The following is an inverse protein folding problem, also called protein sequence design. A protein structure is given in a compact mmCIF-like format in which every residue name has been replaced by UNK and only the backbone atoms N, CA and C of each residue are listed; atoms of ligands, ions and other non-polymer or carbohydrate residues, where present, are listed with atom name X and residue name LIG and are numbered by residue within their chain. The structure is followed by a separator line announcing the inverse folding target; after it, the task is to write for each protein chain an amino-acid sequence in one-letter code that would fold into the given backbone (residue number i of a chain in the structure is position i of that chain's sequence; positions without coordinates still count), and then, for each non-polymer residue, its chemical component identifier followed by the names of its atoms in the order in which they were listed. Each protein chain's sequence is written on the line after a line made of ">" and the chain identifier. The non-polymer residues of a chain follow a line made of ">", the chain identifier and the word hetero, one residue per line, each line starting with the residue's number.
data_IF_575327353672
#
_entry.id   IF_575327353672
#
_cell.length_a   1.000
_cell.length_b   1.000
_cell.length_c   1.000
_cell.angle_alpha   90.00
_cell.angle_beta   90.00
_cell.angle_gamma   90.00
#
_symmetry.space_group_name_H-M   'P 1'
#
loop_
_entity.id
_entity.type
_entity.pdbx_description
1 polymer ?
#
# COMPACT_ATOMS: atom_id res chain seq x y z
N UNK A 1 4.11 -8.28 0.49
CA UNK A 1 5.57 -7.66 -0.18
C UNK A 1 5.09 -6.50 -0.60
N UNK A 2 5.00 -5.45 0.19
CA UNK A 2 4.65 -4.02 -0.29
C UNK A 2 5.77 -3.42 -1.36
N UNK A 3 5.92 -2.93 -2.73
CA UNK A 3 6.53 -2.16 -3.20
C UNK A 3 6.45 -0.61 -3.87
N UNK A 4 7.57 -0.03 -3.84
CA UNK A 4 7.59 1.70 -3.74
C UNK A 4 6.44 2.01 -4.65
N UNK A 5 5.99 1.37 -6.01
CA UNK A 5 5.23 1.88 -7.48
C UNK A 5 3.88 1.23 -6.69
N UNK A 6 3.84 0.51 -5.21
CA UNK A 6 2.54 0.59 -4.99
C UNK A 6 1.98 -1.18 -5.32
N UNK A 7 2.84 -1.70 -5.78
CA UNK A 7 2.29 -2.92 -6.06
C UNK A 7 2.33 -3.36 -4.48
N UNK A 8 0.86 -4.36 -4.05
CA UNK A 8 1.21 -5.16 -3.07
C UNK A 8 1.01 -6.48 -3.21
N UNK A 9 2.09 -8.21 -3.25
CA UNK A 9 1.74 -8.54 -3.03
C UNK A 9 1.84 -9.69 -2.62
N UNK A 10 0.76 -10.76 -2.28
CA UNK A 10 0.52 -11.72 -1.21
C UNK A 10 0.98 -12.72 -2.24
N UNK A 11 2.36 -14.04 -1.26
CA UNK A 11 2.52 -15.58 -1.65
C UNK A 11 2.18 -16.34 -0.59
N UNK A 12 1.82 -17.58 -0.95
CA UNK A 12 1.51 -18.71 -0.20
C UNK A 12 2.78 -18.79 0.76
N UNK A 13 3.57 -18.72 0.09
CA UNK A 13 5.67 -19.05 0.79
C UNK A 13 6.21 -17.87 0.85
N UNK A 14 7.03 -17.44 1.95
CA UNK A 14 7.80 -16.29 2.01
C UNK A 14 8.96 -16.60 0.64
N UNK A 15 8.95 -15.56 -0.52
CA UNK A 15 9.99 -15.74 -1.07
C UNK A 15 11.65 -15.87 -0.84
N UNK A 16 12.11 -16.40 -1.56
CA UNK A 16 13.27 -16.79 -0.88
C UNK A 16 14.63 -15.30 -1.78
N UNK A 17 15.46 -15.29 -0.83
CA UNK A 17 16.47 -13.87 -1.34
C UNK A 17 17.18 -14.60 -2.76
N UNK A 18 17.35 -14.30 -3.53
CA UNK A 18 18.11 -14.26 -4.56
C UNK A 18 17.26 -15.16 -5.85
N UNK A 19 16.33 -15.62 -5.63
CA UNK A 19 15.39 -16.29 -6.15
C UNK A 19 14.45 -15.69 -6.93
N UNK A 20 13.71 -16.06 -8.43
CA UNK A 20 12.75 -15.54 -8.76
C UNK A 20 11.46 -15.31 -8.15
N UNK A 21 10.35 -13.93 -7.92
CA UNK A 21 8.93 -14.41 -6.30
C UNK A 21 8.69 -15.79 -7.41
N UNK A 22 7.67 -16.40 -7.21
CA UNK A 22 6.52 -17.44 -7.19
C UNK A 22 5.29 -16.85 -7.48
N UNK A 23 4.72 -17.47 -8.28
CA UNK A 23 3.30 -16.78 -8.60
C UNK A 23 2.70 -15.98 -7.69
N UNK A 24 2.39 -14.96 -7.34
CA UNK A 24 1.25 -14.23 -6.38
C UNK A 24 -0.02 -14.56 -6.43
N UNK A 25 -0.28 -14.76 -4.87
CA UNK A 25 -1.64 -15.35 -4.71
C UNK A 25 -2.49 -14.16 -4.65
N UNK A 26 -1.92 -13.05 -4.04
CA UNK A 26 -3.15 -11.46 -4.27
C UNK A 26 -1.84 -10.67 -4.90
N UNK A 27 -2.66 -10.19 -5.94
CA UNK A 27 -1.98 -8.72 -6.69
C UNK A 27 -2.97 -7.53 -7.01
N UNK A 28 -2.28 -6.60 -6.03
CA UNK A 28 -3.25 -5.21 -6.43
C UNK A 28 -2.22 -4.45 -6.04
N UNK A 29 -3.06 -3.64 -6.91
CA UNK A 29 -2.09 -1.38 -6.81
C UNK A 29 -2.34 -1.34 -5.61
N UNK A 30 -1.87 -0.57 -4.63
CA UNK A 30 -2.84 0.23 -3.34
C UNK A 30 -2.62 2.27 -4.09
N UNK A 31 -2.81 2.21 -5.07
CA UNK A 31 -2.83 3.73 -6.00
C UNK A 31 -4.22 3.72 -5.80
N UNK A 32 -4.00 4.99 -4.61
CA UNK A 32 -5.56 5.62 -3.80
C UNK A 32 -6.39 4.89 -2.99
N UNK A 33 -5.59 3.86 -2.19
CA UNK A 33 -5.96 3.22 -1.08
C UNK A 33 -6.49 3.60 -0.22
N UNK A 34 -7.28 3.51 0.22
CA UNK A 34 -7.61 3.90 2.10
C UNK A 34 -7.44 3.08 2.83
N UNK A 35 -6.70 2.94 3.47
CA UNK A 35 -6.41 1.73 5.35
C UNK A 35 -7.44 2.42 6.76
N UNK A 36 -8.28 1.60 6.51
CA UNK A 36 -8.91 1.35 7.70
C UNK A 36 -8.92 0.75 8.98
N UNK A 37 -8.71 0.92 10.24
CA UNK A 37 -8.07 0.22 12.05
C UNK A 37 -9.29 -0.06 11.91
N UNK A 38 -8.95 -1.43 12.45
CA UNK A 38 -10.41 -2.38 12.55
C UNK A 38 -9.84 -3.44 14.18
N UNK A 39 -10.87 -3.38 15.24
CA UNK A 39 -9.92 -3.86 16.32
C UNK A 39 -10.75 -5.47 16.67
N UNK A 40 -12.05 -5.53 15.86
CA UNK A 40 -12.81 -6.33 15.99
C UNK A 40 -12.78 -7.46 14.34
N UNK A 41 -12.84 -8.92 14.56
CA UNK A 41 -13.50 -9.29 16.10
C UNK A 41 -11.92 -9.88 16.33
N UNK A 42 -11.06 -9.51 16.25
CA UNK A 42 -9.81 -9.30 16.42
C UNK A 42 -8.60 -7.72 16.78
N UNK A 43 -7.59 -7.87 17.70
CA UNK A 43 -7.07 -6.81 17.81
C UNK A 43 -6.31 -6.33 16.91
N UNK A 44 -5.79 -5.30 15.97
CA UNK A 44 -4.74 -4.94 15.11
C UNK A 44 -4.68 -5.63 14.04
N UNK A 45 -6.12 -5.12 13.69
CA UNK A 45 -6.76 -5.44 12.59
C UNK A 45 -7.01 -4.08 11.31
N UNK A 46 -6.68 -4.62 10.16
CA UNK A 46 -6.53 -3.55 9.04
C UNK A 46 -7.15 -3.78 7.95
N UNK A 47 -7.77 -2.86 7.00
CA UNK A 47 -8.60 -3.34 5.83
C UNK A 47 -8.00 -2.18 4.59
N UNK A 48 -7.65 -2.98 3.68
CA UNK A 48 -7.48 -2.11 2.73
C UNK A 48 -8.35 -1.89 1.96
N UNK A 49 -8.84 -0.90 1.00
CA UNK A 49 -10.04 -0.47 0.27
C UNK A 49 -9.60 0.52 -0.95
N UNK A 50 -9.49 -0.48 -1.73
CA UNK A 50 -9.12 0.28 -3.29
C UNK A 50 -10.32 -0.13 -4.26
N UNK A 51 -10.27 1.04 -5.29
CA UNK A 51 -11.05 0.82 -6.77
C UNK A 51 -10.01 0.14 -7.67
N UNK A 52 -10.45 -1.15 -8.18
CA UNK A 52 -9.86 -1.74 -9.05
C UNK A 52 -10.60 -2.21 -10.16
N UNK A 53 -10.52 -0.92 -11.50
CA UNK A 53 -11.11 -0.67 -12.59
C UNK A 53 -12.56 0.12 -12.43
N UNK A 54 -13.47 -0.64 -11.82
CA UNK A 54 -14.62 -0.16 -11.51
C UNK A 54 -15.32 -1.09 -10.44
N UNK A 55 -14.47 -2.41 -9.62
CA UNK A 55 -14.88 -3.04 -8.53
C UNK A 55 -13.73 -2.31 -7.01
N UNK A 56 -15.16 -2.31 -6.24
CA UNK A 56 -14.25 -1.81 -5.11
C UNK A 56 -13.76 -3.24 -4.17
N UNK A 57 -12.57 -3.51 -3.97
CA UNK A 57 -11.65 -4.75 -3.57
C UNK A 57 -11.56 -4.26 -1.93
N UNK A 58 -12.24 -4.81 -0.64
CA UNK A 58 -11.61 -5.17 0.10
C UNK A 58 -10.76 -6.01 0.64
N UNK A 59 -9.78 -5.48 1.36
CA UNK A 59 -8.72 -6.86 1.80
C UNK A 59 -8.52 -6.49 3.13
N UNK A 60 -8.92 -7.38 4.27
CA UNK A 60 -8.77 -7.46 5.71
C UNK A 60 -7.74 -8.21 6.29
N UNK A 61 -6.22 -7.51 6.82
CA UNK A 61 -5.28 -7.87 6.81
C UNK A 61 -5.39 -8.05 8.93
N UNK A 62 -4.43 -8.93 9.15
CA UNK A 62 -4.27 -8.79 10.56
C UNK A 62 -2.42 -8.79 10.85
N UNK A 63 -1.95 -7.97 11.61
CA UNK A 63 -0.52 -7.71 11.70
C UNK A 63 -0.28 -8.34 13.12
N UNK A 64 0.04 -9.73 13.18
CA UNK A 64 0.72 -10.23 14.34
C UNK A 64 2.22 -11.23 13.70
N UNK A 65 3.26 -10.55 14.54
CA UNK A 65 4.39 -11.45 14.27
C UNK A 65 4.72 -12.53 14.70
N UNK A 66 5.18 -13.23 14.04
CA UNK A 66 5.22 -14.61 14.97
C UNK A 66 6.03 -15.17 15.72
N UNK A 67 6.52 -13.92 15.90
CA UNK A 67 7.57 -14.09 17.10
C UNK A 67 7.04 -13.53 18.90
N UNK A 68 5.95 -12.95 18.05
CA UNK A 68 4.69 -12.56 19.50
C UNK A 68 4.19 -14.02 19.90
N UNK A 69 4.26 -14.98 18.95
CA UNK A 69 3.67 -16.23 19.41
C UNK A 69 4.59 -16.90 20.20
N UNK A 70 5.96 -17.01 20.09
CA UNK A 70 6.68 -17.61 20.73
C UNK A 70 7.26 -17.12 22.27
N UNK A 71 7.46 -15.64 22.18
CA UNK A 71 7.35 -14.76 23.35
C UNK A 71 6.88 -14.21 23.99
N UNK A 72 5.63 -15.31 24.11
CA UNK A 72 4.51 -14.82 25.11
C UNK A 72 4.69 -15.34 26.20
N UNK A 73 6.14 -16.24 26.18
CA UNK A 73 5.95 -16.70 27.68
C UNK A 73 7.18 -15.88 28.56
N UNK A 74 7.79 -14.86 27.94
CA UNK A 74 8.92 -13.55 28.72
C UNK A 74 8.93 -12.51 28.69
N UNK A 75 7.81 -12.04 27.67
CA UNK A 75 7.31 -10.66 28.16
C UNK A 75 6.07 -10.08 28.49
N UNK A 76 5.84 -8.94 29.57
CA UNK A 76 4.35 -8.45 29.91
C UNK A 76 3.37 -8.30 28.57
N UNK A 77 2.42 -8.80 28.67
CA UNK A 77 1.04 -8.70 27.62
C UNK A 77 1.31 -7.17 27.04
N UNK A 78 1.65 -6.35 28.03
CA UNK A 78 1.34 -5.25 27.02
C UNK A 78 2.54 -4.80 26.12
N UNK A 79 3.69 -5.13 26.40
CA UNK A 79 5.09 -5.06 25.67
C UNK A 79 4.60 -5.87 24.51
N UNK A 80 3.94 -6.87 24.23
CA UNK A 80 3.80 -7.73 22.71
C UNK A 80 2.18 -7.21 22.04
N UNK A 81 1.36 -6.33 22.77
CA UNK A 81 0.39 -5.19 21.91
C UNK A 81 0.97 -4.35 21.65
N UNK A 82 1.67 -3.90 21.87
CA UNK A 82 2.57 -2.32 21.72
C UNK A 82 3.37 -2.90 20.17
N UNK A 83 3.90 -3.84 20.11
CA UNK A 83 4.58 -4.32 18.88
C UNK A 83 4.03 -4.58 17.99
N UNK A 84 2.83 -5.60 18.25
CA UNK A 84 2.03 -5.74 17.31
C UNK A 84 0.76 -4.86 16.79
N UNK A 85 0.77 -3.50 17.45
CA UNK A 85 0.21 -2.49 17.10
C UNK A 85 1.19 -1.30 16.75
N UNK A 86 2.54 -1.59 16.40
CA UNK A 86 3.16 -0.56 15.70
C UNK A 86 3.57 -1.50 14.76
N UNK A 87 3.31 -2.52 14.45
CA UNK A 87 3.78 -2.92 12.99
C UNK A 87 2.64 -3.08 12.61
N UNK A 88 1.36 -2.82 12.85
CA UNK A 88 0.35 -2.34 11.91
C UNK A 88 -0.08 -0.73 11.20
N UNK A 89 0.44 -0.12 12.05
CA UNK A 89 0.75 1.45 11.82
C UNK A 89 1.79 1.49 11.37
N UNK A 90 2.90 0.66 10.74
CA UNK A 90 3.97 0.56 10.04
C UNK A 90 3.26 0.29 8.65
N UNK A 91 2.56 -0.72 8.89
CA UNK A 91 1.86 -0.91 7.42
C UNK A 91 1.00 0.21 7.20
N UNK A 92 0.39 0.55 7.73
CA UNK A 92 -0.68 1.76 7.22
C UNK A 92 -0.24 3.03 6.64
N UNK A 93 0.99 3.17 7.54
CA UNK A 93 1.97 4.57 7.22
C UNK A 93 2.49 4.12 5.71
N UNK A 94 2.84 3.21 5.40
CA UNK A 94 3.05 2.98 4.31
C UNK A 94 2.38 2.88 3.07
N UNK A 95 1.40 2.17 3.57
CA UNK A 95 0.58 2.32 2.30
C UNK A 95 -0.11 3.71 2.07
N UNK A 96 -0.83 4.32 3.01
CA UNK A 96 -0.91 5.44 2.89
C UNK A 96 -0.49 6.44 2.41
N UNK A 97 1.41 6.67 2.67
CA UNK A 97 2.30 7.12 1.87
C UNK A 97 2.24 7.10 0.43
N UNK A 98 1.78 5.88 -0.13
CA UNK A 98 2.30 5.53 -1.30
C UNK A 98 1.32 6.23 -2.12
N UNK A 99 -0.09 5.52 -1.49
CA UNK A 99 -1.61 6.28 -1.72
C UNK A 99 -1.52 7.83 -1.94
N UNK A 100 -0.90 8.52 -1.46
CA UNK A 100 -0.65 9.94 -1.17
C UNK A 100 0.11 10.64 -2.36
N UNK A 101 1.24 10.06 -2.70
CA UNK A 101 2.12 10.18 -3.50
C UNK A 101 1.30 10.12 -5.03
N UNK A 102 0.44 9.20 -5.07
CA UNK A 102 -0.39 8.73 -6.19
C UNK A 102 -0.98 9.67 -6.45
N UNK A 103 -1.88 10.44 -5.28
CA UNK A 103 -2.88 11.04 -5.41
C UNK A 103 -2.38 13.21 -5.70
N UNK A 104 -1.22 13.14 -5.04
CA UNK A 104 -0.54 14.29 -5.48
C UNK A 104 0.15 14.25 -7.18
N UNK A 105 0.37 13.07 -7.27
CA UNK A 105 0.78 12.93 -9.05
C UNK A 105 -0.03 13.04 -10.01
N UNK A 106 -1.49 12.38 -9.35
CA UNK A 106 -2.79 12.70 -10.42
C UNK A 106 -3.29 13.85 -10.30
N UNK A 107 -2.71 14.94 -9.24
CA UNK A 107 -3.62 16.18 -9.36
C UNK A 107 -2.38 17.32 -9.92
N UNK A 108 -1.34 16.90 -10.52
CA UNK A 108 -0.46 17.67 -11.16
C UNK A 108 -1.21 17.41 -13.20
N UNK A 109 -2.12 17.93 -13.37
CA UNK A 109 -2.01 17.69 -14.53
C UNK A 109 -1.14 17.67 -15.75
N UNK A 110 -0.75 16.78 -16.65
CA UNK A 110 0.32 17.23 -17.83
C UNK A 110 -0.26 18.83 -18.29
N UNK A 111 0.20 19.82 -17.97
CA UNK A 111 0.32 21.10 -18.27
C UNK A 111 1.77 20.72 -18.93
N UNK A 112 2.00 20.50 -20.38
CA UNK A 112 2.76 21.21 -21.39
C UNK A 112 3.32 20.69 -22.92
N UNK A 113 2.07 20.36 -23.35
CA UNK A 113 1.94 19.96 -24.97
C UNK A 113 1.79 20.29 -26.03
N UNK A 114 0.44 20.94 -25.67
CA UNK A 114 -0.29 21.83 -25.65
C UNK A 114 -0.03 23.19 -26.35
N UNK A 115 0.58 24.09 -25.54
CA UNK A 115 1.02 25.75 -25.49
C UNK A 115 2.22 25.75 -26.38
N UNK A 116 2.99 24.85 -26.57
CA UNK A 116 4.37 25.29 -27.07
C UNK A 116 3.80 24.39 -28.80
N UNK A 117 2.71 24.19 -29.29
CA UNK A 117 1.61 24.27 -30.91
C UNK A 117 1.32 25.45 -30.97
N UNK A 118 0.64 26.08 -30.44
CA UNK A 118 -0.59 27.49 -29.79
C UNK A 118 0.79 28.43 -30.53
N UNK A 119 1.90 28.58 -29.62
CA UNK A 119 2.79 29.30 -30.43
C UNK A 119 3.20 29.62 -31.56
N UNK A 120 3.87 28.52 -32.14
CA UNK A 120 4.61 28.28 -33.69
C UNK A 120 3.34 28.82 -34.81
N UNK A 121 2.13 28.49 -34.31
CA UNK A 121 1.38 28.93 -35.38
C UNK A 121 1.05 30.33 -35.69
N UNK A 122 1.08 31.30 -34.93
CA UNK A 122 1.18 32.09 -34.31
C UNK A 122 2.25 33.42 -35.05
N UNK A 123 3.40 32.82 -35.21
CA UNK A 123 4.88 33.22 -36.05
C UNK A 123 4.81 32.80 -37.11
N UNK A 124 3.97 32.53 -37.76
CA UNK A 124 4.52 31.65 -39.19
C UNK A 124 3.13 32.51 -40.20
N UNK A 125 2.62 33.99 -39.92
CA UNK A 125 1.87 34.73 -40.32
C UNK A 125 2.82 36.05 -40.82
N UNK A 126 3.60 36.28 -41.84
CA UNK A 126 4.28 37.10 -42.21
C UNK A 126 3.95 37.08 -44.14
#
# INVERSE_FOLDING_TARGET
>A
MLFNDGALLGFKTQPKLGQPFPEPLNDFMVKDAQAIRYEKPRPNMFMIRVLQWTTVIERTFYAESAEVKAFQQNFSIVFLLQFATALRERWISAIELIANRYRQHMSEEPQSAQEEMMDVVSQVSC
#
